data_IF_157332705271
#
_entry.id   IF_157332705271
#
_cell.length_a   1.000
_cell.length_b   1.000
_cell.length_c   1.000
_cell.angle_alpha   90.00
_cell.angle_beta   90.00
_cell.angle_gamma   90.00
#
_symmetry.space_group_name_H-M   'P 1'
#
loop_
_entity.id
_entity.type
_entity.pdbx_description
1 polymer ?
#
# COMPACT_ATOMS: atom_id res chain seq x y z
N UNK A 1 12.33 -5.18 25.88
CA UNK A 1 10.79 -4.91 25.50
C UNK A 1 10.16 -6.47 24.71
N UNK A 2 9.20 -7.09 24.56
CA UNK A 2 8.66 -8.03 23.48
C UNK A 2 8.44 -7.80 22.33
N UNK A 3 8.27 -8.82 21.05
CA UNK A 3 7.09 -8.17 20.01
C UNK A 3 6.00 -7.38 20.25
N UNK A 4 5.13 -8.25 20.96
CA UNK A 4 4.08 -8.14 21.18
C UNK A 4 3.57 -6.24 22.12
N UNK A 5 4.70 -5.96 23.02
CA UNK A 5 4.95 -4.11 23.48
C UNK A 5 5.18 -3.59 22.43
N UNK A 6 6.16 -4.32 21.66
CA UNK A 6 6.65 -2.90 20.52
C UNK A 6 5.60 -2.96 19.64
N UNK A 7 4.68 -3.55 19.38
CA UNK A 7 3.45 -3.02 18.35
C UNK A 7 2.42 -2.49 18.66
N UNK A 8 1.92 -2.74 19.88
CA UNK A 8 1.25 -2.06 20.93
C UNK A 8 1.63 -0.57 20.91
N UNK A 9 2.40 0.04 21.00
CA UNK A 9 3.34 1.06 21.23
C UNK A 9 3.20 2.04 20.27
N UNK A 10 3.90 1.44 18.99
CA UNK A 10 3.64 1.80 17.63
C UNK A 10 2.19 2.01 17.33
N UNK A 11 1.40 1.16 17.71
CA UNK A 11 0.01 1.46 17.08
C UNK A 11 -0.50 2.68 17.97
N UNK A 12 -0.08 2.73 19.04
CA UNK A 12 -0.50 3.63 20.24
C UNK A 12 -0.09 4.90 19.77
N UNK A 13 1.42 5.46 19.48
CA UNK A 13 1.59 6.49 18.77
C UNK A 13 0.91 6.89 17.33
N UNK A 14 0.71 5.92 15.90
CA UNK A 14 -0.02 6.78 15.12
C UNK A 14 -1.56 6.79 15.51
N UNK A 15 -2.04 6.25 16.73
CA UNK A 15 -3.58 6.71 17.05
C UNK A 15 -3.73 7.90 17.44
N UNK A 16 -2.58 8.81 18.04
CA UNK A 16 -2.15 10.35 18.80
C UNK A 16 -2.06 10.99 17.48
N UNK A 17 -1.91 10.49 16.56
CA UNK A 17 -1.99 11.32 15.06
C UNK A 17 -3.38 11.83 14.64
N UNK A 18 -3.33 13.20 14.79
CA UNK A 18 -4.97 13.82 13.85
C UNK A 18 -4.59 13.14 12.61
N UNK A 19 -6.09 13.17 11.68
CA UNK A 19 -6.21 12.60 10.21
C UNK A 19 -5.29 13.68 9.38
N UNK A 20 -5.21 14.94 10.02
CA UNK A 20 -4.45 16.51 9.07
C UNK A 20 -2.82 16.07 9.40
N UNK A 21 -2.53 15.56 10.68
CA UNK A 21 -0.99 15.03 10.73
C UNK A 21 -0.73 14.31 9.83
N UNK A 22 -1.54 13.20 10.01
CA UNK A 22 -1.39 12.03 9.42
C UNK A 22 -1.07 12.10 7.96
N UNK A 23 -2.09 12.58 7.02
CA UNK A 23 -1.93 13.05 5.70
C UNK A 23 -0.85 14.09 5.72
N UNK A 24 -0.37 15.14 6.19
CA UNK A 24 0.60 15.96 5.93
C UNK A 24 2.09 15.25 6.29
N UNK A 25 2.42 14.33 7.08
CA UNK A 25 3.05 13.52 7.43
C UNK A 25 3.25 12.42 5.68
N UNK A 26 2.06 11.73 5.56
CA UNK A 26 2.28 11.00 4.61
C UNK A 26 2.63 11.70 2.94
N UNK A 27 2.13 12.93 2.99
CA UNK A 27 2.43 13.73 1.54
C UNK A 27 3.87 13.34 1.43
N UNK A 28 4.88 14.26 2.76
CA UNK A 28 6.32 13.54 2.60
C UNK A 28 6.82 12.40 2.18
N UNK A 29 5.97 11.29 2.21
CA UNK A 29 6.95 10.13 1.90
C UNK A 29 6.22 9.87 0.61
N UNK A 30 5.07 10.31 0.37
CA UNK A 30 4.60 10.20 -1.41
C UNK A 30 5.28 11.22 -2.16
N UNK A 31 5.86 11.97 -1.56
CA UNK A 31 6.62 12.71 -2.88
C UNK A 31 8.36 12.41 -2.96
N UNK A 32 8.60 11.64 -2.07
CA UNK A 32 9.52 10.87 -1.69
C UNK A 32 10.12 9.58 -2.59
N UNK A 33 8.83 8.95 -2.53
CA UNK A 33 8.78 7.70 -3.18
C UNK A 33 8.42 8.20 -4.58
N UNK A 34 7.68 8.89 -4.88
CA UNK A 34 7.65 9.49 -6.44
C UNK A 34 8.65 10.02 -6.99
N UNK A 35 9.53 10.90 -6.72
CA UNK A 35 10.53 11.25 -6.78
C UNK A 35 11.87 10.11 -7.12
N UNK A 36 12.12 9.15 -6.20
CA UNK A 36 12.66 8.30 -6.34
C UNK A 36 12.16 7.52 -7.60
N UNK A 37 11.01 6.92 -7.47
CA UNK A 37 10.68 6.21 -8.95
C UNK A 37 11.07 7.16 -10.41
N UNK A 38 10.81 8.36 -10.07
CA UNK A 38 11.39 8.81 -11.60
C UNK A 38 12.89 9.23 -11.55
N UNK A 39 13.65 9.23 -10.69
CA UNK A 39 15.47 9.22 -10.66
C UNK A 39 15.21 7.81 -11.14
N UNK A 40 15.02 7.20 -10.84
CA UNK A 40 15.66 5.35 -11.06
C UNK A 40 14.60 5.25 -12.42
N UNK A 41 13.95 5.51 -12.84
CA UNK A 41 13.33 4.94 -14.10
C UNK A 41 12.20 3.90 -13.95
N UNK A 42 11.99 3.42 -12.53
CA UNK A 42 11.16 2.23 -12.14
C UNK A 42 9.80 2.11 -12.95
N UNK A 43 9.85 0.76 -13.41
CA UNK A 43 8.70 0.41 -14.22
C UNK A 43 7.44 -0.69 -13.66
N UNK A 44 7.61 -0.93 -12.38
CA UNK A 44 6.72 -1.57 -11.71
C UNK A 44 7.21 -1.57 -9.96
N UNK A 45 6.07 -1.12 -9.36
CA UNK A 45 6.16 -0.98 -7.78
C UNK A 45 4.92 -2.31 -7.17
N UNK A 46 5.50 -2.86 -6.14
CA UNK A 46 4.61 -3.25 -5.09
C UNK A 46 4.64 -2.72 -3.74
N UNK A 47 2.84 -2.52 -3.40
CA UNK A 47 2.72 -1.43 -2.41
C UNK A 47 1.24 -2.59 -2.13
N UNK A 48 0.84 -1.77 -0.62
CA UNK A 48 -0.33 -2.22 0.17
C UNK A 48 -1.25 -1.32 -0.19
N UNK A 49 -2.31 -1.18 -0.24
CA UNK A 49 -3.22 -0.02 0.11
C UNK A 49 -3.77 0.25 1.73
N UNK A 50 -3.59 0.97 2.11
CA UNK A 50 -3.50 1.50 3.70
C UNK A 50 -4.71 1.26 4.62
N UNK A 51 -4.35 0.70 5.63
CA UNK A 51 -5.05 0.45 6.69
C UNK A 51 -4.74 1.90 7.68
N UNK A 52 -6.13 2.37 8.77
CA UNK A 52 -5.77 3.62 9.38
C UNK A 52 -4.81 3.77 10.21
N UNK A 53 -3.94 2.67 10.46
CA UNK A 53 -2.36 2.96 11.16
C UNK A 53 -1.62 2.96 10.63
N UNK A 54 -1.35 3.01 9.13
CA UNK A 54 -0.59 2.87 8.39
C UNK A 54 -0.49 4.55 7.67
N UNK A 55 0.81 4.98 6.97
CA UNK A 55 0.77 5.83 5.94
C UNK A 55 -0.30 5.79 4.61
N UNK A 56 -0.54 6.77 4.35
CA UNK A 56 -1.75 6.62 3.39
C UNK A 56 -0.83 6.70 2.39
N UNK A 57 -1.46 4.98 1.26
CA UNK A 57 -0.57 4.76 -0.15
C UNK A 57 -1.26 5.23 -1.50
N UNK A 58 -2.46 5.73 -0.66
CA UNK A 58 -3.84 5.89 -2.36
C UNK A 58 -2.96 7.14 -3.14
N UNK A 59 -1.87 8.08 -2.90
CA UNK A 59 -1.30 9.25 -3.30
C UNK A 59 -0.01 8.56 -4.25
N UNK A 60 -0.05 7.58 -3.42
CA UNK A 60 1.42 6.76 -3.97
C UNK A 60 0.83 6.32 -4.98
N UNK A 61 -0.29 5.45 -5.21
CA UNK A 61 -0.32 4.66 -6.01
C UNK A 61 -1.36 5.13 -6.90
N UNK A 62 -1.65 6.48 -7.19
CA UNK A 62 -2.58 6.91 -7.98
C UNK A 62 -1.39 8.07 -8.98
N UNK A 63 -0.26 8.18 -8.24
CA UNK A 63 0.90 9.45 -8.69
C UNK A 63 1.86 7.87 -9.76
N UNK A 64 1.98 6.78 -9.29
CA UNK A 64 2.62 5.81 -9.86
C UNK A 64 1.62 5.54 -11.17
N UNK A 65 0.06 5.19 -11.17
CA UNK A 65 -0.21 5.30 -12.40
C UNK A 65 -0.20 6.28 -13.34
N UNK A 66 0.05 7.69 -13.09
CA UNK A 66 0.26 8.75 -13.87
C UNK A 66 1.62 8.69 -14.41
N UNK A 67 2.57 7.88 -13.43
CA UNK A 67 4.01 7.95 -14.68
C UNK A 67 3.52 6.24 -15.44
N UNK A 68 2.64 5.61 -15.57
CA UNK A 68 2.39 4.32 -16.46
C UNK A 68 2.98 3.29 -15.53
N UNK A 69 3.54 3.21 -14.18
CA UNK A 69 4.42 2.20 -13.68
C UNK A 69 2.83 1.36 -13.64
N UNK A 70 3.59 -0.21 -13.46
CA UNK A 70 2.67 -1.17 -13.16
C UNK A 70 2.83 -1.45 -11.75
N UNK A 71 1.35 -0.93 -11.06
CA UNK A 71 1.24 -1.51 -10.15
C UNK A 71 0.68 -2.93 -9.26
N UNK A 72 1.25 -3.39 -8.65
CA UNK A 72 0.52 -4.60 -7.65
C UNK A 72 0.34 -4.47 -6.26
N UNK A 73 -0.44 -5.03 -5.74
CA UNK A 73 -0.87 -5.46 -4.52
C UNK A 73 -0.99 -6.76 -4.11
N UNK A 74 -0.43 -7.12 -2.69
CA UNK A 74 -0.92 -8.60 -2.11
C UNK A 74 -2.50 -9.05 -2.29
N UNK A 75 -2.38 -9.99 -2.71
CA UNK A 75 -3.94 -11.48 -3.03
C UNK A 75 -3.55 -12.32 -1.68
N UNK A 76 -4.15 -12.27 -0.77
CA UNK A 76 -4.42 -13.93 0.24
C UNK A 76 -4.68 -14.74 -0.48
N UNK A 77 -3.92 -15.73 -0.44
CA UNK A 77 -4.85 -17.23 -0.82
C UNK A 77 -4.09 -18.56 0.25
N UNK A 78 -4.55 -18.88 0.95
CA UNK A 78 -4.46 -19.42 2.08
C UNK A 78 -3.67 -19.10 2.83
N UNK A 79 -2.09 -19.72 3.05
CA UNK A 79 -0.97 -19.31 3.95
C UNK A 79 0.14 -18.47 2.96
N UNK A 80 -0.24 -18.59 1.46
CA UNK A 80 0.42 -17.63 0.48
C UNK A 80 -0.42 -15.61 0.63
N UNK A 81 0.85 -14.99 0.34
CA UNK A 81 0.79 -13.90 -0.59
C UNK A 81 1.02 -13.86 -2.35
N UNK A 82 0.11 -13.24 -2.89
CA UNK A 82 0.40 -13.42 -4.25
C UNK A 82 -0.12 -11.85 -4.60
N UNK A 83 1.02 -11.73 -5.73
CA UNK A 83 0.53 -10.40 -6.57
C UNK A 83 -0.22 -10.02 -7.45
N UNK A 84 -1.35 -9.34 -7.36
CA UNK A 84 -2.25 -8.91 -8.23
C UNK A 84 -1.90 -7.59 -8.90
N UNK A 85 -1.84 -7.56 -10.31
CA UNK A 85 -1.80 -6.10 -10.61
C UNK A 85 -3.39 -5.53 -10.67
N UNK A 86 -3.06 -4.28 -10.85
CA UNK A 86 -4.03 -3.11 -10.63
C UNK A 86 -4.03 -2.14 -11.58
N UNK A 87 -4.93 -1.74 -12.12
CA UNK A 87 -5.32 -0.20 -12.81
C UNK A 87 -6.48 0.98 -11.78
N UNK A 88 -6.46 2.23 -12.34
CA UNK A 88 -7.42 2.64 -12.16
C UNK A 88 -8.87 2.53 -11.64
N UNK A 89 -8.90 1.37 -12.41
CA UNK A 89 -10.61 0.52 -12.83
C UNK A 89 -10.54 -0.57 -11.56
N UNK A 90 -9.70 -0.30 -10.86
CA UNK A 90 -9.79 -2.12 -10.69
C UNK A 90 -10.59 -1.75 -9.14
N UNK A 91 -11.17 -3.06 -8.77
CA UNK A 91 -12.19 -2.90 -7.46
C UNK A 91 -11.62 -3.30 -6.23
N UNK A 92 -12.02 -3.35 -5.38
CA UNK A 92 -11.27 -3.68 -4.12
C UNK A 92 -12.10 -4.19 -2.88
N UNK A 93 -12.10 -5.33 -2.45
CA UNK A 93 -12.66 -6.14 -1.16
C UNK A 93 -11.67 -5.96 0.00
N UNK A 94 -12.16 -5.82 1.23
CA UNK A 94 -11.54 -6.04 2.37
C UNK A 94 -11.42 -8.21 2.49
N UNK A 95 -10.44 -8.27 2.16
CA UNK A 95 -10.03 -9.90 3.06
C UNK A 95 -10.36 -9.97 4.19
N UNK A 96 -10.64 -11.70 4.84
CA UNK A 96 -11.03 -11.76 6.30
C UNK A 96 -9.76 -11.13 7.41
N UNK A 97 -8.67 -11.00 6.95
CA UNK A 97 -7.61 -9.95 8.12
C UNK A 97 -7.69 -8.71 7.36
N UNK A 98 -8.57 -7.75 6.90
CA UNK A 98 -9.25 -6.06 6.95
C UNK A 98 -7.73 -6.30 5.65
N UNK A 99 -7.16 -6.79 4.74
CA UNK A 99 -6.57 -6.26 3.59
C UNK A 99 -7.48 -6.05 2.38
N UNK A 100 -7.25 -4.81 2.02
CA UNK A 100 -7.76 -4.86 0.71
C UNK A 100 -6.85 -5.63 -0.57
N UNK A 101 -7.92 -6.25 -1.29
CA UNK A 101 -7.45 -6.93 -2.14
C UNK A 101 -8.63 -6.47 -3.31
N UNK A 102 -7.84 -7.15 -4.90
CA UNK A 102 -8.20 -6.67 -5.74
C UNK A 102 -9.54 -8.51 -6.47
N UNK A 103 -10.50 -7.37 -6.51
CA UNK A 103 -11.49 -8.43 -7.02
C UNK A 103 -12.15 -9.10 -8.87
N UNK A 104 -10.21 -8.51 -9.06
CA UNK A 104 -10.18 -8.51 -10.77
C UNK A 104 -9.77 -9.42 -10.80
N UNK A 105 -10.17 -10.41 -11.69
CA UNK A 105 -9.38 -11.74 -12.15
C UNK A 105 -8.35 -11.68 -12.98
N UNK A 106 -7.65 -10.85 -12.32
CA UNK A 106 -6.05 -10.57 -13.23
C UNK A 106 -4.95 -11.84 -12.73
N UNK A 107 -4.65 -11.97 -14.19
CA UNK A 107 -3.48 -12.69 -14.08
C UNK A 107 -2.59 -13.08 -12.73
N UNK A 108 -2.79 -14.15 -11.77
CA UNK A 108 -1.60 -14.40 -11.22
C UNK A 108 -0.84 -14.80 -12.09
N UNK A 109 0.26 -13.65 -10.77
CA UNK A 109 1.89 -13.75 -11.97
C UNK A 109 2.63 -14.83 -11.05
N UNK A 110 2.66 -16.27 -11.71
CA UNK A 110 3.75 -17.15 -11.43
C UNK A 110 5.15 -16.96 -12.25
N UNK A 111 6.24 -16.75 -11.99
CA UNK A 111 7.51 -17.32 -12.41
C UNK A 111 7.37 -18.77 -11.83
#
# INVERSE_FOLDING_TARGET
MNKRSARALAKARVKTLSDAEKLIKSGVIVNDVLSFVDENGIKSVFVYKSSDDEVQTNAIIDGLFERGVKVYIPKISGDLMRLSVISKKSKFVRNIFGIFETTDDGEDFFD
#
